data_IF_903400198197
#
_entry.id   IF_903400198197
#
_cell.length_a   1.000
_cell.length_b   1.000
_cell.length_c   1.000
_cell.angle_alpha   90.00
_cell.angle_beta   90.00
_cell.angle_gamma   90.00
#
_symmetry.space_group_name_H-M   'P 1'
#
loop_
_entity.id
_entity.type
_entity.pdbx_description
1 polymer ?
#
# COMPACT_ATOMS: atom_id res chain seq x y z
N UNK A 1 12.00 25.73 7.33
CA UNK A 1 10.49 25.05 7.91
C UNK A 1 10.07 23.37 7.64
N UNK A 2 10.58 22.55 8.37
CA UNK A 2 10.06 21.82 7.92
C UNK A 2 8.94 21.11 8.19
N UNK A 3 7.63 20.78 7.80
CA UNK A 3 6.45 20.54 8.14
C UNK A 3 6.45 19.53 9.19
N UNK A 4 5.86 19.90 10.09
CA UNK A 4 5.47 19.36 11.32
C UNK A 4 4.50 18.21 10.98
N UNK A 5 5.35 16.91 11.32
CA UNK A 5 4.60 15.71 11.20
C UNK A 5 3.38 15.34 11.85
N UNK A 6 2.80 16.32 12.29
CA UNK A 6 1.68 16.23 12.96
C UNK A 6 0.23 15.85 12.29
N UNK A 7 0.25 16.26 10.82
CA UNK A 7 -0.80 16.02 9.80
C UNK A 7 -1.13 15.16 9.06
N UNK A 8 -0.09 14.02 8.59
CA UNK A 8 0.00 12.85 8.03
C UNK A 8 -0.57 11.82 8.65
N UNK A 9 -1.38 11.32 7.92
CA UNK A 9 -2.36 10.24 8.38
C UNK A 9 -1.72 8.92 8.41
N UNK A 10 -2.41 8.24 9.87
CA UNK A 10 -1.44 7.12 10.29
C UNK A 10 -1.35 6.50 9.28
N UNK A 11 -0.27 5.21 9.33
CA UNK A 11 0.19 4.30 8.29
C UNK A 11 -0.40 3.41 8.27
N UNK A 12 -1.21 2.71 9.44
CA UNK A 12 -1.52 1.92 9.80
C UNK A 12 -3.05 1.65 8.75
N UNK A 13 -3.98 3.26 9.07
CA UNK A 13 -4.93 3.02 8.82
C UNK A 13 -4.77 3.32 7.14
N UNK A 14 -3.90 3.92 6.62
CA UNK A 14 -4.16 3.73 5.10
C UNK A 14 -3.84 2.85 4.48
N UNK A 15 -2.91 2.00 5.31
CA UNK A 15 -2.39 0.56 4.82
C UNK A 15 -3.95 -0.46 5.24
N UNK A 16 -4.56 -0.45 6.00
CA UNK A 16 -6.00 -1.36 5.96
C UNK A 16 -7.16 -0.94 4.75
N UNK A 17 -6.65 0.09 4.74
CA UNK A 17 -7.70 0.49 3.15
C UNK A 17 -7.29 0.46 2.07
N UNK A 18 -5.50 0.32 2.03
CA UNK A 18 -4.95 -0.58 0.12
C UNK A 18 -5.01 -1.92 0.26
N UNK A 19 -5.22 -2.66 1.55
CA UNK A 19 -5.23 -3.91 1.78
C UNK A 19 -6.91 -4.27 1.53
N UNK A 20 -7.54 -3.30 1.67
CA UNK A 20 -9.18 -3.39 0.98
C UNK A 20 -9.53 -3.27 -0.52
N UNK A 21 -8.69 -2.39 -0.72
CA UNK A 21 -8.33 -2.27 -2.37
C UNK A 21 -7.80 -3.72 -3.38
N UNK A 22 -6.82 -3.72 -2.30
CA UNK A 22 -6.34 -4.97 -2.83
C UNK A 22 -7.05 -6.41 -3.26
N UNK A 23 -7.75 -6.60 -2.19
CA UNK A 23 -9.05 -7.92 -2.01
C UNK A 23 -10.01 -7.46 -2.86
N UNK A 24 -10.55 -6.31 -3.20
CA UNK A 24 -11.71 -6.14 -3.90
C UNK A 24 -11.31 -6.27 -5.41
N UNK A 25 -9.75 -5.83 -5.66
CA UNK A 25 -8.96 -5.81 -6.83
C UNK A 25 -8.97 -7.37 -7.35
N UNK A 26 -7.99 -7.96 -6.54
CA UNK A 26 -8.03 -9.41 -7.21
C UNK A 26 -9.74 -10.39 -7.25
N UNK A 27 -10.62 -10.22 -6.38
CA UNK A 27 -11.67 -10.44 -6.75
C UNK A 27 -12.61 -10.43 -7.68
N UNK A 28 -12.25 -9.24 -8.35
CA UNK A 28 -12.35 -8.58 -9.81
C UNK A 28 -11.84 -9.47 -11.10
N UNK A 29 -10.24 -9.56 -10.56
CA UNK A 29 -9.43 -10.21 -11.70
C UNK A 29 -9.42 -11.83 -11.68
N UNK A 30 -10.00 -12.57 -10.27
CA UNK A 30 -10.32 -14.23 -10.08
C UNK A 30 -11.71 -14.08 -11.14
N UNK A 31 -12.64 -13.44 -11.26
CA UNK A 31 -13.49 -13.50 -11.92
C UNK A 31 -13.14 -13.63 -13.22
N UNK A 32 -12.64 -12.39 -14.03
CA UNK A 32 -12.06 -12.23 -15.61
C UNK A 32 -11.28 -13.34 -16.08
N UNK A 33 -10.62 -14.58 -15.39
CA UNK A 33 -9.89 -15.55 -15.96
C UNK A 33 -8.55 -15.22 -16.47
N UNK A 34 -8.23 -13.71 -15.87
CA UNK A 34 -7.24 -13.80 -16.28
C UNK A 34 -5.66 -14.16 -15.31
N UNK A 35 -4.45 -14.73 -16.44
CA UNK A 35 -3.57 -15.09 -15.75
C UNK A 35 -2.35 -14.56 -15.36
N UNK A 36 -2.24 -13.90 -14.45
CA UNK A 36 -0.78 -13.02 -14.68
C UNK A 36 0.39 -13.86 -13.16
N UNK A 37 0.98 -14.34 -13.84
CA UNK A 37 2.34 -15.00 -12.87
C UNK A 37 3.27 -14.28 -12.52
N UNK A 38 3.83 -13.01 -13.14
CA UNK A 38 4.83 -12.56 -12.68
C UNK A 38 4.41 -11.14 -11.90
N UNK A 39 3.11 -10.52 -11.71
CA UNK A 39 2.08 -9.84 -10.96
C UNK A 39 2.28 -10.23 -9.53
N UNK A 40 2.79 -11.51 -9.04
CA UNK A 40 1.99 -12.18 -7.84
C UNK A 40 2.45 -12.32 -6.86
N UNK A 41 4.62 -12.17 -7.47
CA UNK A 41 5.16 -11.65 -6.50
C UNK A 41 5.47 -10.27 -6.19
N UNK A 42 5.50 -9.37 -6.66
CA UNK A 42 5.08 -7.97 -6.21
C UNK A 42 3.96 -7.86 -5.14
N UNK A 43 2.88 -8.22 -5.98
CA UNK A 43 1.98 -7.91 -5.20
C UNK A 43 1.57 -8.86 -3.82
N UNK A 44 2.31 -9.78 -3.85
CA UNK A 44 2.30 -10.69 -2.26
C UNK A 44 3.41 -9.96 -1.18
N UNK A 45 4.53 -9.18 -1.85
CA UNK A 45 5.50 -8.52 -0.96
C UNK A 45 4.62 -7.26 -0.73
N UNK A 46 3.94 -6.62 -1.82
CA UNK A 46 3.24 -5.23 -1.29
C UNK A 46 2.00 -5.89 -0.11
N UNK A 47 1.34 -6.54 -0.50
CA UNK A 47 0.47 -7.61 0.74
C UNK A 47 0.96 -7.28 2.19
N UNK A 48 2.37 -8.29 2.24
CA UNK A 48 3.06 -8.58 3.53
C UNK A 48 3.45 -6.98 4.24
N UNK A 49 4.13 -5.79 3.26
CA UNK A 49 4.27 -4.89 3.14
C UNK A 49 3.37 -4.13 4.63
N UNK A 50 1.94 -4.02 3.55
CA UNK A 50 0.73 -3.54 3.89
C UNK A 50 0.14 -4.22 5.64
N UNK A 51 0.43 -5.49 5.59
CA UNK A 51 -0.07 -6.38 6.78
C UNK A 51 0.72 -6.40 8.11
N UNK A 52 2.17 -6.21 7.85
CA UNK A 52 2.81 -5.97 8.83
C UNK A 52 2.67 -4.40 8.87
N UNK A 53 2.70 -3.50 8.37
CA UNK A 53 2.80 -2.16 8.80
C UNK A 53 1.28 -1.75 9.62
N UNK A 54 0.06 -2.40 9.51
CA UNK A 54 -1.29 -2.71 10.19
C UNK A 54 -1.15 -3.25 11.12
N UNK A 55 -0.24 -4.05 11.61
CA UNK A 55 0.02 -5.29 12.99
C UNK A 55 0.90 -4.42 13.62
N UNK A 56 2.39 -3.64 12.96
CA UNK A 56 3.48 -3.13 13.81
C UNK A 56 3.15 -1.51 14.14
N UNK A 57 1.98 -1.06 13.76
CA UNK A 57 1.66 0.12 13.81
C UNK A 57 2.19 1.54 13.96
N UNK A 58 3.69 1.83 12.83
CA UNK A 58 4.60 2.73 12.78
C UNK A 58 3.97 4.49 12.99
N UNK A 59 4.49 5.35 13.35
CA UNK A 59 4.32 6.07 13.77
C UNK A 59 4.70 7.25 12.86
N UNK A 60 3.92 7.83 11.62
CA UNK A 60 3.92 8.65 10.65
C UNK A 60 5.47 9.30 10.38
N UNK A 61 6.43 9.44 11.51
CA UNK A 61 7.87 9.42 11.47
C UNK A 61 8.79 8.77 11.35
N UNK A 62 8.35 7.49 11.84
CA UNK A 62 8.93 6.45 11.67
C UNK A 62 8.82 6.10 10.59
N UNK A 63 7.71 5.76 10.00
CA UNK A 63 7.53 4.71 8.87
C UNK A 63 8.59 5.18 7.72
N UNK A 64 8.87 5.73 7.15
CA UNK A 64 9.88 5.23 6.57
C UNK A 64 11.33 4.65 6.80
N UNK A 65 11.72 5.09 8.02
CA UNK A 65 12.96 4.15 8.45
C UNK A 65 12.12 2.78 8.79
N UNK A 66 11.01 2.77 8.96
CA UNK A 66 10.70 0.80 9.50
C UNK A 66 10.19 0.24 7.91
N UNK A 67 9.57 1.22 7.11
CA UNK A 67 9.69 0.44 5.37
C UNK A 67 11.49 -0.37 5.15
N UNK A 68 12.64 0.83 5.59
CA UNK A 68 13.98 0.44 4.89
C UNK A 68 14.45 -0.66 5.98
N UNK A 69 13.67 -0.76 7.03
CA UNK A 69 14.35 -1.81 7.77
C UNK A 69 14.06 -3.45 7.53
N UNK A 70 12.89 -3.26 6.45
CA UNK A 70 11.92 -4.14 6.12
C UNK A 70 12.93 -4.71 4.75
N UNK A 71 13.38 -3.76 3.89
CA UNK A 71 14.70 -4.20 2.88
C UNK A 71 15.45 -4.39 3.26
N UNK A 72 16.06 -4.23 3.84
CA UNK A 72 17.39 -4.79 4.91
C UNK A 72 17.06 -6.03 5.79
N UNK A 73 15.77 -6.67 5.90
CA UNK A 73 15.56 -7.44 6.51
C UNK A 73 15.32 -9.03 5.58
N UNK A 74 15.16 -8.18 4.33
CA UNK A 74 14.57 -9.74 3.54
C UNK A 74 15.71 -10.53 2.51
N UNK A 75 15.70 -11.20 3.00
CA UNK A 75 17.01 -12.64 2.36
C UNK A 75 16.56 -12.86 0.90
N UNK A 76 15.46 -12.29 0.49
CA UNK A 76 14.86 -12.57 -0.86
C UNK A 76 15.49 -10.86 -1.96
N UNK A 77 16.49 -10.99 -2.29
CA UNK A 77 17.15 -10.15 -2.96
C UNK A 77 16.34 -8.88 -2.91
N UNK A 78 17.11 -7.75 -2.54
CA UNK A 78 17.03 -6.44 -2.57
C UNK A 78 15.91 -5.87 -3.46
N UNK A 79 16.11 -5.81 -4.47
CA UNK A 79 15.04 -5.04 -5.48
C UNK A 79 13.97 -5.51 -5.44
N UNK A 80 13.38 -6.34 -5.40
CA UNK A 80 11.47 -6.50 -5.38
C UNK A 80 10.82 -5.90 -4.33
N UNK A 81 11.41 -6.05 -3.12
CA UNK A 81 11.23 -5.60 -1.55
C UNK A 81 11.36 -4.20 -1.30
N UNK A 82 12.02 -3.56 -2.33
CA UNK A 82 12.85 -1.95 -2.01
C UNK A 82 11.98 -1.37 -2.92
N UNK A 83 11.26 -1.76 -4.02
CA UNK A 83 10.19 -1.48 -5.18
C UNK A 83 8.96 -1.53 -4.32
N UNK A 84 8.37 -2.21 -3.99
CA UNK A 84 7.39 -2.46 -3.33
C UNK A 84 7.18 -1.67 -2.05
N UNK A 85 8.11 -1.79 -1.38
CA UNK A 85 8.27 -0.41 -0.10
C UNK A 85 8.38 0.99 -0.79
N UNK A 86 8.88 1.25 -2.00
CA UNK A 86 8.75 3.18 -2.67
C UNK A 86 7.42 2.96 -2.69
N UNK A 87 6.69 2.13 -3.38
CA UNK A 87 5.40 2.08 -4.00
C UNK A 87 4.36 2.64 -2.97
N UNK A 88 4.57 1.38 -2.12
CA UNK A 88 3.62 1.53 -0.33
C UNK A 88 4.15 3.07 0.26
N UNK A 89 5.43 3.56 0.13
CA UNK A 89 5.55 5.01 0.81
C UNK A 89 4.90 6.54 -0.33
N UNK A 90 4.80 6.05 -1.54
CA UNK A 90 4.55 6.69 -2.07
C UNK A 90 3.20 6.95 -2.11
N UNK A 91 2.00 5.83 -2.28
CA UNK A 91 0.82 5.82 -1.63
C UNK A 91 0.38 6.43 -0.55
N UNK A 92 1.45 6.30 0.76
CA UNK A 92 0.88 6.70 1.72
C UNK A 92 0.97 8.08 1.76
N UNK A 93 2.23 8.63 1.73
CA UNK A 93 2.88 10.20 1.15
C UNK A 93 0.94 10.96 0.59
N UNK A 94 0.68 9.95 -0.69
CA UNK A 94 -0.09 10.57 -1.72
C UNK A 94 -1.80 10.60 -0.86
N UNK A 95 -2.24 9.32 -0.21
CA UNK A 95 -2.95 9.79 1.15
C UNK A 95 -2.84 11.06 1.25
N UNK A 96 -1.97 11.31 2.36
CA UNK A 96 -1.62 12.76 2.89
C UNK A 96 -2.10 13.97 2.21
N UNK A 97 -1.85 14.05 1.08
CA UNK A 97 -2.03 14.64 0.02
C UNK A 97 -3.19 15.05 -1.13
N UNK A 98 -3.85 13.92 -1.12
CA UNK A 98 -4.94 13.71 -2.09
C UNK A 98 -6.16 13.82 -0.93
N UNK A 99 -6.73 14.50 -0.81
CA UNK A 99 -8.01 14.49 -0.22
C UNK A 99 -9.23 13.31 -1.26
N UNK A 100 -9.11 13.56 -2.69
CA UNK A 100 -10.02 12.66 -3.33
C UNK A 100 -9.40 10.91 -3.43
N UNK A 101 -8.26 11.13 -3.27
CA UNK A 101 -7.79 9.39 -3.13
C UNK A 101 -8.03 9.15 -1.71
N UNK A 102 -8.21 10.03 -0.73
CA UNK A 102 -8.58 9.19 0.40
C UNK A 102 -10.13 8.91 0.71
N UNK A 103 -10.77 10.10 -0.05
CA UNK A 103 -12.42 8.98 -0.17
C UNK A 103 -12.60 8.65 -0.85
N UNK A 104 -11.47 8.10 -1.88
CA UNK A 104 -11.21 6.66 -2.91
C UNK A 104 -11.27 5.51 -2.09
N UNK A 105 -10.34 5.49 -1.31
CA UNK A 105 -9.84 4.99 -0.07
C UNK A 105 -10.99 4.00 0.55
N UNK A 106 -11.35 4.64 1.17
CA UNK A 106 -12.51 5.04 1.92
C UNK A 106 -13.71 4.45 1.71
N UNK A 107 -14.15 4.24 0.49
CA UNK A 107 -15.43 3.72 -0.32
C UNK A 107 -14.85 2.53 -1.14
N UNK A 108 -13.35 1.88 -0.66
CA UNK A 108 -13.41 0.26 -0.94
C UNK A 108 -12.55 0.50 -2.41
N UNK A 109 -12.23 1.23 -2.83
CA UNK A 109 -11.80 1.55 -3.90
C UNK A 109 -12.58 0.78 -5.68
N UNK A 110 -14.12 1.41 -5.78
CA UNK A 110 -14.46 1.09 -6.48
C UNK A 110 -14.07 1.54 -7.85
N UNK A 111 -14.28 0.53 -8.99
CA UNK A 111 -13.79 0.40 -10.12
C UNK A 111 -14.65 0.79 -11.24
N UNK A 112 -13.75 2.14 -11.68
CA UNK A 112 -14.91 2.75 -12.53
C UNK A 112 -15.22 2.69 -13.83
N UNK A 113 -14.90 1.01 -14.01
CA UNK A 113 -15.88 0.02 -14.42
C UNK A 113 -16.82 0.28 -14.56
N UNK A 114 -17.69 1.28 -15.21
CA UNK A 114 -18.95 1.43 -15.21
C UNK A 114 -19.23 1.56 -17.05
N UNK A 115 -19.81 0.79 -18.19
CA UNK A 115 -20.13 0.49 -19.60
C UNK A 115 -20.85 2.13 -19.42
N UNK A 116 -20.49 2.50 -20.86
CA UNK A 116 -21.32 3.20 -21.86
C UNK A 116 -21.42 2.14 -22.87
#
# INVERSE_FOLDING_TARGET
>A
MRPSTSDSPRPADVCRQLLAALDASEGRRRRRKRNTTPDSIGMAIKRRLLEETVRDDPSPGDFEGWLLQRCLSSDAGTGPTQAMALEVMADWRLAGKSEAFRNWLETGAPSEDRGQ
#
